data_IF_827185283145
#
_entry.id   IF_827185283145
#
_cell.length_a   1.000
_cell.length_b   1.000
_cell.length_c   1.000
_cell.angle_alpha   90.00
_cell.angle_beta   90.00
_cell.angle_gamma   90.00
#
_symmetry.space_group_name_H-M   'P 1'
#
loop_
_entity.id
_entity.type
_entity.pdbx_description
1 polymer ?
#
# COMPACT_ATOMS: atom_id res chain seq x y z
N UNK A 1 -4.29 11.04 -38.68
CA UNK A 1 -2.57 11.57 -38.33
C UNK A 1 -2.95 12.53 -37.10
N UNK A 2 -3.34 13.47 -36.67
CA UNK A 2 -3.44 14.21 -35.57
C UNK A 2 -4.11 13.30 -34.24
N UNK A 3 -4.96 12.69 -34.25
CA UNK A 3 -5.69 12.24 -33.59
C UNK A 3 -4.36 10.40 -33.34
N UNK A 4 -3.85 9.52 -34.38
CA UNK A 4 -2.96 8.32 -34.23
C UNK A 4 -1.43 9.05 -33.48
N UNK A 5 -1.21 10.63 -33.73
CA UNK A 5 -0.34 10.95 -32.73
C UNK A 5 -0.02 11.36 -31.07
N UNK A 6 -1.70 11.54 -31.02
CA UNK A 6 -2.01 11.54 -29.87
C UNK A 6 -2.11 10.56 -29.14
N UNK A 7 -2.64 9.36 -29.98
CA UNK A 7 -2.91 7.81 -29.52
C UNK A 7 -1.16 7.29 -28.82
N UNK A 8 -0.40 7.75 -30.07
CA UNK A 8 0.96 7.14 -29.72
C UNK A 8 1.71 8.01 -28.47
N UNK A 9 1.45 8.82 -28.33
CA UNK A 9 1.84 9.27 -26.94
C UNK A 9 0.87 9.13 -25.24
N UNK A 10 -0.78 8.27 -26.06
CA UNK A 10 -0.65 8.28 -24.36
C UNK A 10 -0.85 7.13 -23.75
N UNK A 11 -0.28 7.13 -22.51
CA UNK A 11 -0.28 5.46 -21.76
C UNK A 11 -1.31 5.37 -20.28
N UNK A 12 -1.78 4.69 -20.45
CA UNK A 12 -2.51 4.62 -19.37
C UNK A 12 -1.71 3.60 -18.27
N UNK A 13 -1.85 4.04 -16.73
CA UNK A 13 -1.29 3.14 -16.12
C UNK A 13 -2.53 3.11 -14.94
N UNK A 14 -2.29 1.63 -14.45
CA UNK A 14 -3.45 1.00 -13.96
C UNK A 14 -2.41 1.22 -11.99
N UNK A 15 -3.20 1.63 -10.91
CA UNK A 15 -2.49 1.68 -9.75
C UNK A 15 -1.31 2.76 -9.51
N UNK A 16 -1.97 3.69 -8.93
CA UNK A 16 -1.56 4.71 -8.43
C UNK A 16 -0.68 4.38 -6.86
N UNK A 17 0.04 3.48 -6.65
CA UNK A 17 0.82 3.56 -5.41
C UNK A 17 2.12 4.37 -6.30
N UNK A 18 3.37 4.29 -4.81
CA UNK A 18 4.83 5.02 -5.44
C UNK A 18 5.33 4.59 -6.44
N UNK A 19 5.25 3.81 -7.31
CA UNK A 19 5.44 2.80 -8.64
C UNK A 19 5.04 3.89 -9.78
N UNK A 20 3.36 3.79 -10.08
CA UNK A 20 2.87 4.20 -10.91
C UNK A 20 3.01 5.39 -11.33
N UNK A 21 2.89 6.27 -9.42
CA UNK A 21 3.09 7.52 -9.41
C UNK A 21 4.71 8.16 -10.00
N UNK A 22 5.59 7.66 -10.17
CA UNK A 22 7.13 7.70 -10.48
C UNK A 22 7.01 7.56 -11.52
N UNK A 23 6.50 6.18 -12.13
CA UNK A 23 6.12 6.26 -13.85
C UNK A 23 5.78 7.45 -14.58
N UNK A 24 4.56 7.55 -13.96
CA UNK A 24 3.81 8.95 -14.56
C UNK A 24 4.18 10.16 -14.67
N UNK A 25 5.07 10.28 -13.70
CA UNK A 25 5.95 11.49 -13.96
C UNK A 25 6.88 11.41 -14.97
N UNK A 26 7.97 10.65 -14.91
CA UNK A 26 8.97 9.81 -15.53
C UNK A 26 8.41 10.08 -17.43
N UNK A 27 7.44 9.47 -17.63
CA UNK A 27 6.95 9.11 -18.90
C UNK A 27 6.34 10.67 -18.93
N UNK A 28 5.48 11.78 -18.38
CA UNK A 28 4.64 12.72 -18.69
C UNK A 28 6.08 13.88 -19.01
N UNK A 29 7.08 13.92 -18.44
CA UNK A 29 8.03 14.61 -18.31
C UNK A 29 9.01 14.51 -19.27
N UNK A 30 9.11 13.19 -20.04
CA UNK A 30 9.51 12.57 -21.54
C UNK A 30 8.31 13.37 -22.72
N UNK A 31 7.31 13.56 -22.18
CA UNK A 31 6.48 14.39 -23.28
C UNK A 31 5.19 13.44 -23.67
N UNK A 32 5.02 12.52 -23.20
CA UNK A 32 3.73 11.66 -22.89
C UNK A 32 2.24 12.32 -21.93
N UNK A 33 1.50 11.80 -23.06
CA UNK A 33 -0.01 12.25 -22.21
C UNK A 33 -0.31 10.40 -21.03
N UNK A 34 -0.34 10.70 -19.91
CA UNK A 34 -0.25 9.63 -18.75
C UNK A 34 -1.71 10.00 -18.29
N UNK A 35 -2.39 8.47 -18.42
CA UNK A 35 -4.00 8.73 -17.53
C UNK A 35 -3.11 7.48 -16.22
N UNK A 36 -3.28 8.21 -15.20
CA UNK A 36 -2.80 7.63 -13.76
C UNK A 36 -4.41 6.70 -13.13
N UNK A 37 -4.99 6.21 -13.50
CA UNK A 37 -5.79 4.89 -13.20
C UNK A 37 -5.97 4.18 -11.46
N UNK A 38 -6.34 4.20 -10.52
CA UNK A 38 -6.81 3.52 -9.69
C UNK A 38 -8.14 3.56 -9.30
N UNK A 39 -8.79 2.28 -8.21
CA UNK A 39 -9.79 1.26 -8.13
C UNK A 39 -9.92 2.34 -6.70
N UNK A 40 -9.09 2.34 -5.85
CA UNK A 40 -9.16 3.13 -4.96
C UNK A 40 -9.64 4.74 -5.24
N UNK A 41 -10.05 5.40 -3.55
CA UNK A 41 -10.73 6.70 -3.49
C UNK A 41 -9.27 7.51 -3.63
N UNK A 42 -8.56 6.81 -3.34
CA UNK A 42 -6.94 7.74 -2.62
C UNK A 42 -5.30 7.12 -3.61
N UNK A 43 -4.49 7.88 -3.82
CA UNK A 43 -3.74 7.76 -4.11
C UNK A 43 -2.71 7.19 -3.20
N UNK A 44 -1.40 6.35 -3.33
CA UNK A 44 -0.74 6.33 -2.28
C UNK A 44 -0.32 4.89 -2.33
N UNK A 45 -1.13 3.83 -2.20
CA UNK A 45 -1.06 2.77 -2.59
C UNK A 45 -0.58 1.77 -0.77
N UNK A 46 0.52 1.34 -0.59
CA UNK A 46 0.80 0.53 0.38
C UNK A 46 1.50 1.69 1.10
N UNK A 47 2.19 2.46 0.26
CA UNK A 47 2.88 3.36 1.23
C UNK A 47 2.13 4.45 2.20
N UNK A 48 1.28 4.45 2.17
CA UNK A 48 0.07 5.52 3.23
C UNK A 48 -0.14 5.21 4.18
N UNK A 49 -0.30 3.57 4.42
CA UNK A 49 -0.02 2.85 5.92
C UNK A 49 1.25 2.23 6.53
N UNK A 50 2.20 2.57 5.71
CA UNK A 50 3.31 1.65 6.41
C UNK A 50 4.30 2.60 7.21
N UNK A 51 3.78 3.85 7.14
CA UNK A 51 4.93 4.65 8.36
C UNK A 51 6.37 5.34 7.62
N UNK A 52 7.11 4.45 7.82
CA UNK A 52 8.11 4.59 7.12
C UNK A 52 8.91 3.72 6.59
N UNK A 53 10.14 4.12 5.27
CA UNK A 53 11.12 3.22 4.55
C UNK A 53 12.01 2.76 5.04
N UNK A 54 12.50 1.54 5.38
CA UNK A 54 13.65 0.45 5.42
C UNK A 54 14.37 0.83 3.84
N UNK A 55 15.98 0.89 4.15
CA UNK A 55 16.52 0.90 5.67
C UNK A 55 16.99 2.32 6.33
N UNK A 56 16.29 3.68 5.36
CA UNK A 56 16.82 5.07 5.56
C UNK A 56 16.03 5.77 6.69
N UNK A 57 14.85 4.86 7.20
CA UNK A 57 13.83 5.32 8.28
C UNK A 57 13.06 6.87 8.17
N UNK A 58 13.34 6.97 6.68
CA UNK A 58 12.59 7.95 5.95
C UNK A 58 11.39 8.00 5.80
N UNK A 59 10.27 9.13 5.36
CA UNK A 59 8.94 8.92 5.80
C UNK A 59 8.82 8.28 3.92
N UNK A 60 7.66 7.16 3.79
CA UNK A 60 7.62 6.90 2.49
C UNK A 60 7.22 7.61 1.49
N UNK A 61 6.77 8.97 2.13
CA UNK A 61 6.01 9.75 1.22
C UNK A 61 6.82 10.04 -0.21
N UNK A 62 8.60 9.61 -0.36
CA UNK A 62 9.53 10.32 -1.64
C UNK A 62 9.15 9.81 -2.56
N UNK A 63 8.45 10.49 -3.50
CA UNK A 63 8.22 10.80 -4.98
C UNK A 63 9.76 11.05 -5.98
N UNK A 64 9.77 11.37 -7.03
CA UNK A 64 10.54 11.67 -8.06
C UNK A 64 9.87 13.23 -7.71
N UNK A 65 10.86 14.00 -8.31
CA UNK A 65 10.39 15.54 -8.70
C UNK A 65 9.99 15.77 -9.99
N UNK A 66 9.03 16.71 -10.41
CA UNK A 66 8.41 16.62 -11.59
C UNK A 66 9.43 17.64 -12.01
N UNK A 67 9.71 17.53 -13.35
CA UNK A 67 10.52 19.02 -14.21
C UNK A 67 9.36 19.97 -14.50
N UNK A 68 8.18 19.90 -14.31
CA UNK A 68 6.97 21.33 -14.51
C UNK A 68 7.19 22.05 -13.80
N UNK A 69 7.51 21.64 -12.49
CA UNK A 69 7.54 22.45 -11.22
C UNK A 69 8.78 21.98 -10.58
N UNK A 70 10.28 22.69 -10.76
CA UNK A 70 11.27 22.24 -10.32
C UNK A 70 11.30 22.78 -8.40
N UNK A 71 11.56 22.31 -7.62
CA UNK A 71 11.92 22.77 -5.94
C UNK A 71 10.74 22.61 -5.09
N UNK A 72 9.58 21.78 -5.57
CA UNK A 72 8.69 20.94 -4.95
C UNK A 72 9.85 19.56 -3.83
N UNK A 73 9.25 19.92 -2.73
CA UNK A 73 10.04 18.74 -2.25
C UNK A 73 9.37 17.06 -2.65
N UNK A 74 10.06 16.66 -2.68
CA UNK A 74 9.97 14.99 -3.17
C UNK A 74 8.41 13.94 -2.55
N UNK A 75 7.74 15.09 -1.68
CA UNK A 75 6.55 14.62 -1.01
C UNK A 75 5.52 13.82 -1.91
N UNK A 76 4.76 12.80 -1.58
CA UNK A 76 3.44 13.11 -2.00
C UNK A 76 2.85 14.06 -1.88
N UNK A 77 2.73 14.85 -0.97
CA UNK A 77 2.30 16.01 -0.81
C UNK A 77 2.24 17.61 -1.80
N UNK A 78 3.54 17.16 -2.21
CA UNK A 78 4.78 18.30 -3.08
C UNK A 78 4.78 18.04 -3.86
N UNK A 79 4.70 16.79 -4.97
CA UNK A 79 5.16 16.05 -5.84
C UNK A 79 4.89 17.21 -7.20
N UNK A 80 3.86 18.08 -6.94
CA UNK A 80 3.35 18.45 -8.41
C UNK A 80 2.80 18.01 -9.72
N UNK A 81 2.54 16.28 -9.46
CA UNK A 81 1.63 15.89 -10.33
C UNK A 81 0.67 15.88 -10.43
N UNK A 82 0.05 16.79 -9.28
CA UNK A 82 -1.50 17.17 -9.25
C UNK A 82 -1.86 18.05 -10.54
N UNK A 83 -0.42 18.60 -10.93
CA UNK A 83 -0.66 20.43 -11.70
C UNK A 83 0.66 20.23 -13.24
N UNK A 84 0.29 18.76 -13.22
CA UNK A 84 1.46 18.04 -14.48
C UNK A 84 0.61 18.23 -15.47
N UNK A 85 0.39 19.35 -17.00
CA UNK A 85 -0.12 19.23 -17.41
C UNK A 85 -0.66 17.81 -18.39
N UNK A 86 0.58 17.28 -18.67
CA UNK A 86 0.59 15.54 -18.83
C UNK A 86 -0.33 14.51 -18.07
N UNK A 87 -0.26 14.50 -17.16
CA UNK A 87 -0.75 13.71 -16.24
C UNK A 87 -2.37 13.74 -15.61
N UNK A 88 -3.05 12.83 -16.18
CA UNK A 88 -5.00 13.13 -15.82
C UNK A 88 -5.01 11.65 -14.77
N UNK A 89 -5.02 12.64 -13.85
CA UNK A 89 -5.72 11.74 -12.25
C UNK A 89 -6.81 10.75 -12.39
N UNK A 90 -7.39 9.49 -12.09
CA UNK A 90 -8.55 8.76 -12.66
C UNK A 90 -8.60 7.82 -11.29
N UNK A 91 -9.18 8.49 -10.21
CA UNK A 91 -9.49 7.89 -8.60
C UNK A 91 -10.56 7.19 -8.67
N UNK A 92 -11.08 6.38 -8.06
CA UNK A 92 -11.94 5.25 -7.80
C UNK A 92 -13.05 5.29 -9.07
N UNK A 93 -11.96 4.61 -10.20
CA UNK A 93 -11.98 4.16 -11.15
C UNK A 93 -11.66 3.17 -11.99
N UNK A 94 -12.62 1.93 -12.29
CA UNK A 94 -12.13 0.71 -12.94
C UNK A 94 -12.33 0.24 -14.25
N UNK A 95 -11.85 -0.66 -14.75
CA UNK A 95 -11.64 -1.24 -15.80
C UNK A 95 -12.95 -1.78 -16.52
N UNK A 96 -13.52 -1.18 -17.67
CA UNK A 96 -14.88 -2.48 -17.49
C UNK A 96 -14.56 -3.20 -18.95
N UNK A 97 -13.73 -2.78 -19.78
CA UNK A 97 -13.16 -3.42 -21.30
C UNK A 97 -12.23 -2.58 -21.64
N UNK A 98 -11.13 -4.27 -22.24
CA UNK A 98 -10.41 -3.58 -22.92
C UNK A 98 -10.17 -4.09 -24.46
N UNK A 99 -10.18 -3.46 -25.27
CA UNK A 99 -9.66 -3.63 -26.77
C UNK A 99 -8.98 -3.33 -27.69
N UNK A 100 -9.16 -3.93 -28.87
CA UNK A 100 -7.20 -3.45 -29.62
C UNK A 100 -5.89 -4.15 -29.04
N UNK A 101 -5.15 -3.48 -29.56
CA UNK A 101 -3.83 -4.08 -29.45
C UNK A 101 -2.71 -3.36 -28.90
N UNK A 102 -1.00 -3.50 -29.29
CA UNK A 102 -0.53 -2.69 -29.06
C UNK A 102 -0.15 -1.36 -29.87
N UNK A 103 0.04 -0.16 -29.68
CA UNK A 103 -0.65 0.76 -30.11
C UNK A 103 -1.77 1.49 -30.47
N UNK A 104 -2.63 0.98 -30.16
CA UNK A 104 -4.09 1.06 -30.58
C UNK A 104 -5.50 0.34 -29.57
N UNK A 105 -4.86 0.70 -28.44
CA UNK A 105 -5.68 0.02 -27.12
C UNK A 105 -7.12 1.23 -26.77
N UNK A 106 -8.58 0.36 -26.98
CA UNK A 106 -9.68 0.99 -26.60
C UNK A 106 -10.02 0.77 -24.81
N UNK A 107 -9.72 1.51 -23.97
CA UNK A 107 -10.71 1.08 -22.85
C UNK A 107 -11.87 1.69 -22.67
N UNK A 108 -12.89 1.11 -21.60
CA UNK A 108 -13.85 1.45 -21.59
C UNK A 108 -13.78 1.13 -19.93
N UNK A 109 -14.13 2.39 -19.22
CA UNK A 109 -13.38 2.79 -17.29
C UNK A 109 -14.82 3.22 -17.24
N UNK A 110 -15.12 3.30 -15.83
CA UNK A 110 -16.07 3.26 -14.79
C UNK A 110 -15.55 4.21 -13.41
N UNK A 111 -16.05 5.28 -13.79
CA UNK A 111 -15.67 6.59 -12.66
C UNK A 111 -16.96 6.34 -11.75
N UNK A 112 -16.50 5.88 -10.62
CA UNK A 112 -17.24 6.17 -9.15
C UNK A 112 -17.22 7.15 -8.84
N UNK A 113 -18.48 8.46 -8.00
CA UNK A 113 -18.09 9.38 -7.50
C UNK A 113 -17.50 9.61 -6.30
N UNK A 114 -16.28 10.30 -6.11
CA UNK A 114 -16.02 10.91 -4.51
C UNK A 114 -16.78 11.50 -3.58
N UNK A 115 -18.05 12.20 -4.73
CA UNK A 115 -18.71 13.36 -4.18
C UNK A 115 -18.08 14.43 -3.99
N UNK A 116 -16.75 14.82 -3.88
CA UNK A 116 -16.16 15.90 -3.84
C UNK A 116 -14.62 16.36 -4.68
N UNK A 117 -15.24 17.88 -5.26
CA UNK A 117 -14.57 17.96 -6.23
C UNK A 117 -13.09 18.40 -5.64
N UNK A 118 -12.36 18.82 -6.78
CA UNK A 118 -10.69 19.56 -6.89
C UNK A 118 -10.75 20.27 -5.90
N UNK A 119 -12.19 21.65 -5.74
CA UNK A 119 -11.98 22.42 -4.99
C UNK A 119 -11.77 22.68 -3.02
N UNK A 120 -11.69 21.62 -2.91
CA UNK A 120 -12.03 21.13 -1.39
C UNK A 120 -10.51 21.53 -0.77
N UNK A 121 -10.76 22.46 -0.07
CA UNK A 121 -9.77 23.30 1.50
C UNK A 121 -8.98 22.43 2.12
N UNK A 122 -9.77 20.77 2.47
CA UNK A 122 -9.57 20.32 3.72
C UNK A 122 -9.58 20.19 5.30
N UNK A 123 -10.57 21.29 5.50
CA UNK A 123 -11.10 22.35 6.22
C UNK A 123 -11.56 21.41 7.68
N UNK A 124 -11.75 20.41 7.46
CA UNK A 124 -12.53 19.14 8.33
C UNK A 124 -14.00 19.56 8.66
N UNK A 125 -14.87 20.82 8.63
CA UNK A 125 -15.75 21.04 8.84
C UNK A 125 -17.20 19.90 8.76
N UNK A 126 -16.61 19.30 7.59
CA UNK A 126 -17.98 18.06 7.27
C UNK A 126 -17.83 16.89 8.06
N UNK A 127 -16.54 16.78 8.45
CA UNK A 127 -16.19 15.65 9.62
C UNK A 127 -16.59 15.90 10.64
N UNK A 128 -16.53 17.16 11.36
CA UNK A 128 -17.52 17.43 12.72
C UNK A 128 -18.98 17.83 12.63
N UNK A 129 -19.35 17.77 11.89
CA UNK A 129 -21.24 17.95 11.73
C UNK A 129 -21.68 16.34 11.75
N UNK A 130 -20.53 15.46 10.72
CA UNK A 130 -21.02 13.78 10.30
C UNK A 130 -21.94 13.15 11.82
N UNK A 131 -22.67 12.67 11.87
CA UNK A 131 -23.30 11.67 13.17
C UNK A 131 -23.27 10.13 13.31
N UNK A 132 -22.60 9.90 12.40
CA UNK A 132 -21.17 8.51 12.36
C UNK A 132 -20.15 8.51 12.65
N UNK A 133 -19.52 10.09 12.93
CA UNK A 133 -17.98 10.26 13.31
C UNK A 133 -17.77 10.56 14.82
N UNK A 134 -17.23 9.91 15.40
CA UNK A 134 -16.92 10.29 16.97
C UNK A 134 -15.69 11.01 16.95
N UNK A 135 -14.94 10.85 16.25
CA UNK A 135 -13.28 11.69 16.18
C UNK A 135 -13.07 11.66 14.92
N UNK A 136 -12.33 13.03 14.60
CA UNK A 136 -11.41 13.49 13.59
C UNK A 136 -10.56 12.41 13.29
N UNK A 137 -9.92 12.18 13.87
CA UNK A 137 -8.57 10.58 13.91
C UNK A 137 -9.46 9.37 13.37
N UNK A 138 -10.81 9.13 13.31
CA UNK A 138 -11.56 8.24 12.73
C UNK A 138 -11.47 7.81 11.49
N UNK A 139 -11.37 8.99 10.74
CA UNK A 139 -11.42 9.33 9.37
C UNK A 139 -10.56 8.62 8.16
N UNK A 140 -9.45 8.49 8.99
CA UNK A 140 -8.47 7.71 8.36
C UNK A 140 -8.52 6.67 7.54
N UNK A 141 -7.94 6.46 5.86
CA UNK A 141 -9.07 5.77 5.40
C UNK A 141 -7.80 4.22 5.64
N UNK A 142 -8.90 3.14 6.61
CA UNK A 142 -8.58 2.03 5.99
C UNK A 142 -9.37 1.11 5.83
N UNK A 143 -8.65 0.79 4.56
CA UNK A 143 -9.65 -0.08 3.41
C UNK A 143 -11.03 0.07 3.26
N UNK A 144 -11.77 -1.33 3.49
CA UNK A 144 -13.17 -1.64 3.15
C UNK A 144 -13.87 -0.83 4.03
N UNK A 145 -13.35 -0.55 5.28
CA UNK A 145 -14.15 -0.15 6.37
C UNK A 145 -14.12 1.37 6.79
N UNK A 146 -13.31 2.13 5.90
CA UNK A 146 -13.46 3.63 6.28
C UNK A 146 -14.50 4.08 6.04
N UNK A 147 -14.47 5.06 7.41
CA UNK A 147 -15.68 6.09 7.31
C UNK A 147 -16.07 6.20 6.25
N UNK A 148 -17.70 7.11 6.96
CA UNK A 148 -18.62 7.92 5.92
C UNK A 148 -17.77 9.18 5.42
N UNK A 149 -16.98 9.72 5.39
CA UNK A 149 -16.12 10.96 5.25
C UNK A 149 -14.80 9.92 5.70
N UNK A 150 -14.00 10.04 4.28
CA UNK A 150 -12.24 9.82 4.89
C UNK A 150 -11.92 10.77 4.17
N UNK A 151 -10.29 10.32 4.66
CA UNK A 151 -8.83 11.04 4.05
C UNK A 151 -8.11 9.83 3.90
N UNK A 152 -6.72 9.35 2.88
CA UNK A 152 -6.21 8.81 2.85
C UNK A 152 -4.71 9.22 4.23
N UNK A 153 -4.42 10.39 4.13
CA UNK A 153 -3.36 10.88 5.13
C UNK A 153 -3.47 12.36 4.39
N UNK A 154 -3.28 12.66 5.90
CA UNK A 154 -3.21 14.47 5.74
C UNK A 154 -2.70 15.27 4.68
N UNK A 155 -1.19 14.46 4.18
CA UNK A 155 -0.51 15.09 3.62
C UNK A 155 -0.51 14.25 2.27
N UNK A 156 -1.56 13.40 1.58
CA UNK A 156 -1.91 12.94 0.55
C UNK A 156 -1.64 13.87 -0.90
N UNK A 157 -1.04 12.78 -2.39
CA UNK A 157 -1.99 13.74 -2.83
C UNK A 157 -3.17 13.69 -3.44
N UNK A 158 -3.94 14.56 -3.43
CA UNK A 158 -5.22 14.56 -3.25
C UNK A 158 -5.96 14.42 -1.80
N UNK A 159 -5.74 15.84 -1.33
CA UNK A 159 -5.86 15.88 0.41
C UNK A 159 -7.09 15.90 0.32
N UNK A 160 -7.85 16.19 -0.82
CA UNK A 160 -9.35 15.64 -0.89
C UNK A 160 -10.18 15.00 0.14
N UNK A 161 -11.50 15.44 0.69
CA UNK A 161 -12.23 14.24 1.36
C UNK A 161 -12.60 13.15 0.24
N UNK A 162 -12.81 11.98 0.61
CA UNK A 162 -14.39 11.08 0.05
C UNK A 162 -15.23 10.82 0.61
N UNK A 163 -16.39 11.01 -0.12
CA UNK A 163 -17.61 10.56 0.58
C UNK A 163 -17.95 8.48 0.34
N UNK A 164 -18.45 8.14 0.99
CA UNK A 164 -18.66 6.74 0.96
C UNK A 164 -20.33 6.61 1.11
N UNK A 165 -21.31 7.45 0.70
CA UNK A 165 -22.73 7.36 0.60
C UNK A 165 -23.31 6.21 0.52
N UNK A 166 -23.14 5.00 0.78
CA UNK A 166 -23.13 3.51 1.08
C UNK A 166 -23.54 3.29 2.53
N UNK A 167 -22.64 4.06 3.17
CA UNK A 167 -22.56 4.33 4.96
C UNK A 167 -23.48 5.45 5.17
N UNK A 168 -23.88 6.53 4.45
CA UNK A 168 -25.00 7.57 4.57
C UNK A 168 -26.69 7.12 4.91
N UNK A 169 -26.92 7.97 5.72
CA UNK A 169 -28.32 8.36 5.31
C UNK A 169 -28.63 8.42 4.01
N UNK A 170 -29.91 8.04 3.12
CA UNK A 170 -30.09 8.54 1.97
C UNK A 170 -30.17 9.84 1.50
N UNK A 171 -31.04 10.28 2.87
CA UNK A 171 -31.55 11.83 2.75
C UNK A 171 -30.49 12.90 3.59
N UNK A 172 -29.20 12.63 3.59
CA UNK A 172 -28.70 13.09 4.98
C UNK A 172 -27.86 14.22 3.96
N UNK A 173 -27.63 15.61 4.15
CA UNK A 173 -26.96 16.60 3.60
C UNK A 173 -26.04 17.80 4.66
N UNK A 174 -25.40 16.99 5.49
CA UNK A 174 -25.79 17.76 6.66
C UNK A 174 -23.88 18.32 6.32
N UNK A 175 -23.31 17.50 5.74
CA UNK A 175 -21.96 18.14 5.53
C UNK A 175 -21.59 18.51 3.99
N UNK A 176 -22.84 18.79 3.24
CA UNK A 176 -22.94 19.51 2.02
C UNK A 176 -23.58 20.48 2.68
N UNK A 177 -24.07 20.95 3.56
CA UNK A 177 -24.69 22.87 3.95
C UNK A 177 -23.35 23.12 4.77
N UNK A 178 -22.79 22.67 5.43
CA UNK A 178 -21.45 22.95 6.08
C UNK A 178 -20.12 23.35 5.33
N UNK A 179 -20.10 22.85 3.72
CA UNK A 179 -18.97 23.09 3.02
C UNK A 179 -19.26 24.49 2.17
N UNK A 180 -17.85 25.62 3.03
CA UNK A 180 -18.30 26.85 2.79
C UNK A 180 -17.33 27.23 1.29
N UNK A 181 -16.34 26.22 0.62
CA UNK A 181 -16.57 25.82 -0.65
C UNK A 181 -17.26 25.44 -1.69
N UNK A 182 -18.41 24.86 -1.09
CA UNK A 182 -19.10 23.66 -2.15
C UNK A 182 -18.96 22.98 -2.32
N UNK A 183 -17.59 22.52 -2.10
CA UNK A 183 -16.77 21.10 -3.18
C UNK A 183 -17.64 19.84 -2.99
N UNK A 184 -18.66 19.77 -1.61
CA UNK A 184 -19.34 18.47 -1.60
C UNK A 184 -20.55 18.36 -3.01
N UNK A 185 -20.98 17.60 -3.74
CA UNK A 185 -21.53 17.11 -4.40
C UNK A 185 -22.25 15.76 -4.51
N UNK A 186 -23.46 15.60 -3.20
CA UNK A 186 -23.56 14.43 -3.70
C UNK A 186 -24.86 14.07 -4.39
N UNK A 187 -25.04 14.55 -5.58
CA UNK A 187 -25.70 14.63 -6.89
C UNK A 187 -24.71 14.29 -7.73
N UNK A 188 -23.80 13.90 -7.86
CA UNK A 188 -22.68 13.01 -8.68
C UNK A 188 -22.81 11.57 -8.81
N UNK A 189 -22.85 11.39 -10.66
CA UNK A 189 -23.84 9.88 -10.68
C UNK A 189 -22.41 9.28 -11.11
N UNK A 190 -21.96 7.94 -11.05
CA UNK A 190 -20.97 7.53 -11.79
C UNK A 190 -20.82 7.90 -13.72
N UNK A 191 -19.91 8.07 -14.03
CA UNK A 191 -19.16 8.49 -15.29
C UNK A 191 -18.56 7.37 -15.89
N UNK A 192 -19.20 7.05 -17.32
CA UNK A 192 -18.85 6.20 -18.08
C UNK A 192 -17.24 6.94 -18.55
N UNK A 193 -15.95 6.52 -19.44
CA UNK A 193 -15.20 7.27 -20.07
C UNK A 193 -14.59 6.15 -20.68
N UNK A 194 -14.35 6.55 -22.45
CA UNK A 194 -14.05 6.05 -23.16
C UNK A 194 -12.10 6.78 -23.50
N UNK A 195 -10.96 6.19 -23.67
CA UNK A 195 -9.70 6.54 -23.40
C UNK A 195 -9.04 5.44 -24.66
N UNK A 196 -8.09 5.96 -25.01
CA UNK A 196 -7.50 5.41 -26.13
C UNK A 196 -5.95 5.72 -25.87
N UNK A 197 -5.53 4.49 -25.98
CA UNK A 197 -3.32 4.72 -25.68
C UNK A 197 -2.94 3.78 -26.34
N UNK A 198 -1.19 4.13 -26.14
CA UNK A 198 -0.52 3.13 -27.27
C UNK A 198 -0.42 1.94 -26.52
N UNK A 199 0.08 2.01 -24.73
CA UNK A 199 0.43 0.98 -24.01
C UNK A 199 -0.04 1.39 -22.50
N UNK A 200 -0.28 -0.10 -21.96
CA UNK A 200 -0.48 -0.16 -20.47
C UNK A 200 0.64 -0.66 -19.74
N UNK A 201 0.19 0.32 -18.68
CA UNK A 201 1.34 -0.38 -17.85
C UNK A 201 0.34 -1.23 -16.29
N UNK A 202 0.55 -1.74 -15.94
CA UNK A 202 -0.19 -2.62 -14.44
C UNK A 202 0.73 -2.36 -13.19
N UNK A 203 0.76 -1.92 -12.20
CA UNK A 203 1.42 -1.22 -11.04
C UNK A 203 0.57 -1.18 -9.42
N UNK A 204 -0.36 -2.13 -9.67
CA UNK A 204 -1.60 -2.29 -8.37
C UNK A 204 -0.32 -3.22 -7.35
N UNK A 205 0.62 -3.30 -7.51
CA UNK A 205 1.32 -3.90 -5.80
C UNK A 205 0.62 -4.78 -5.02
N UNK A 206 0.59 -5.23 -4.04
CA UNK A 206 0.26 -6.28 -2.97
C UNK A 206 -0.62 -5.62 -2.19
N UNK A 207 -0.98 -6.69 -1.21
CA UNK A 207 -1.83 -6.94 -0.07
C UNK A 207 -1.50 -7.93 0.92
N UNK A 208 -1.62 -7.66 2.13
CA UNK A 208 -0.95 -8.68 3.40
C UNK A 208 -1.71 -9.56 2.84
N UNK A 209 -1.64 -10.92 3.02
CA UNK A 209 -2.18 -12.44 3.22
C UNK A 209 -2.76 -11.99 4.25
N UNK A 210 -4.29 -12.61 4.71
CA UNK A 210 -5.30 -12.68 5.73
C UNK A 210 -4.86 -14.00 6.68
N UNK A 211 -3.99 -13.58 8.08
CA UNK A 211 -3.64 -14.57 9.04
C UNK A 211 -4.66 -15.06 9.48
N UNK A 212 -6.27 -14.68 9.22
CA UNK A 212 -7.49 -15.27 10.00
C UNK A 212 -7.49 -16.77 9.70
N UNK A 213 -6.78 -17.20 8.68
CA UNK A 213 -6.73 -18.68 8.20
C UNK A 213 -6.00 -20.13 8.85
N UNK A 214 -4.99 -18.94 9.42
CA UNK A 214 -4.28 -19.61 10.39
C UNK A 214 -4.36 -19.81 12.18
N UNK A 215 -5.46 -20.53 12.12
CA UNK A 215 -6.40 -20.59 13.78
C UNK A 215 -5.46 -20.38 14.88
N UNK A 216 -4.11 -21.19 14.67
CA UNK A 216 -3.33 -21.14 15.69
C UNK A 216 -2.53 -19.85 16.57
N UNK A 217 -2.65 -18.85 15.63
CA UNK A 217 -2.08 -17.71 15.99
C UNK A 217 -3.20 -16.57 16.66
N UNK A 218 -5.01 -17.23 16.55
CA UNK A 218 -5.52 -16.46 17.01
C UNK A 218 -6.10 -15.57 16.59
N UNK A 219 -5.25 -14.81 15.19
CA UNK A 219 -5.73 -13.64 15.07
C UNK A 219 -7.08 -13.53 15.02
N UNK A 220 -7.66 -12.22 14.60
CA UNK A 220 -9.20 -11.54 14.32
C UNK A 220 -10.16 -12.72 15.83
N UNK A 221 -9.78 -14.05 16.50
CA UNK A 221 -10.20 -13.84 17.50
C UNK A 221 -9.98 -12.97 18.70
N UNK A 222 -8.52 -12.81 19.06
CA UNK A 222 -7.81 -11.95 20.01
C UNK A 222 -7.49 -10.70 19.55
N UNK A 223 -7.89 -9.40 20.07
CA UNK A 223 -7.82 -8.45 19.60
C UNK A 223 -6.18 -7.95 20.01
N UNK A 224 -5.75 -8.48 20.90
CA UNK A 224 -4.17 -7.69 20.70
C UNK A 224 -3.32 -9.19 19.96
N UNK A 225 -4.19 -9.47 18.99
CA UNK A 225 -3.11 -10.42 17.78
C UNK A 225 -3.75 -9.01 16.71
N UNK A 226 -2.41 -8.66 16.19
CA UNK A 226 -2.58 -7.78 14.91
C UNK A 226 -1.39 -8.01 13.85
N UNK A 227 -1.06 -7.30 12.74
CA UNK A 227 -0.49 -7.54 11.58
C UNK A 227 0.70 -6.56 11.52
N UNK A 228 1.75 -6.60 10.85
CA UNK A 228 2.63 -5.53 10.94
C UNK A 228 1.89 -4.32 10.51
N UNK A 229 1.25 -4.15 9.39
CA UNK A 229 0.24 -3.13 8.76
C UNK A 229 -0.45 -2.48 9.75
N UNK A 230 -1.07 -3.08 10.49
CA UNK A 230 -2.18 -2.35 11.61
C UNK A 230 -0.83 -1.87 12.70
N UNK A 231 0.45 -2.59 12.80
CA UNK A 231 0.83 -1.83 13.70
C UNK A 231 1.97 -0.48 13.22
N UNK A 232 2.15 -0.62 11.82
CA UNK A 232 2.13 0.44 11.02
C UNK A 232 1.30 1.66 11.02
N UNK A 233 0.27 1.45 11.34
CA UNK A 233 -0.88 2.50 11.42
C UNK A 233 -0.76 2.75 12.86
N UNK A 234 -0.71 1.87 13.85
CA UNK A 234 -0.78 2.79 15.12
C UNK A 234 0.97 3.57 15.72
N UNK A 235 1.56 2.65 15.15
CA UNK A 235 3.43 3.51 15.32
C UNK A 235 3.09 5.18 14.12
N UNK A 236 2.42 5.06 13.36
CA UNK A 236 2.13 6.73 12.63
C UNK A 236 1.79 7.69 13.69
N UNK A 237 2.88 8.63 14.13
CA UNK A 237 1.98 9.82 14.67
C UNK A 237 0.80 10.64 14.22
N UNK A 238 0.46 10.48 13.06
CA UNK A 238 -0.35 11.35 12.15
C UNK A 238 -1.71 10.16 12.17
N UNK A 239 -1.40 8.45 12.79
CA UNK A 239 -2.65 7.79 12.79
C UNK A 239 -3.49 8.23 14.06
N UNK A 240 -4.24 7.08 13.88
CA UNK A 240 -5.47 7.03 15.00
C UNK A 240 -5.08 7.19 16.57
N UNK A 241 -3.62 6.31 16.74
CA UNK A 241 -3.21 6.62 18.25
C UNK A 241 -2.19 7.68 18.45
N UNK A 242 -1.80 8.43 17.37
CA UNK A 242 -1.08 9.53 17.89
C UNK A 242 0.40 8.59 18.36
N UNK A 243 0.90 7.65 17.24
CA UNK A 243 2.45 6.65 17.19
C UNK A 243 2.42 6.12 18.64
N UNK A 244 0.73 6.14 19.45
CA UNK A 244 1.31 5.68 20.43
C UNK A 244 1.10 4.17 20.52
N UNK A 245 1.66 2.85 21.11
CA UNK A 245 1.73 1.92 21.37
C UNK A 245 1.08 1.52 22.67
N UNK A 246 -0.35 0.59 22.20
CA UNK A 246 -1.16 0.43 23.10
C UNK A 246 -2.18 -0.68 22.90
N UNK A 247 -2.50 -1.59 23.54
CA UNK A 247 -3.36 -2.72 23.54
C UNK A 247 -4.32 -2.48 22.72
N UNK A 248 -4.92 -2.69 21.78
CA UNK A 248 -5.97 -2.58 20.98
C UNK A 248 -7.12 -3.44 22.01
N UNK A 249 -7.18 -4.28 22.71
CA UNK A 249 -7.98 -4.53 23.94
C UNK A 249 -8.93 -3.57 24.65
N UNK A 250 -7.99 -2.73 25.67
CA UNK A 250 -8.27 -2.29 26.42
C UNK A 250 -7.09 -0.85 26.39
N UNK A 251 -6.58 -0.36 25.55
CA UNK A 251 -5.70 0.44 25.12
C UNK A 251 -4.67 1.20 26.08
N UNK A 252 -4.51 0.13 27.25
CA UNK A 252 -3.32 0.20 27.69
C UNK A 252 -1.88 0.26 27.17
N UNK A 253 -1.16 0.94 27.76
CA UNK A 253 0.18 0.86 27.31
C UNK A 253 1.20 -0.41 27.11
N UNK A 254 1.51 -1.30 25.67
CA UNK A 254 1.95 -2.22 25.60
C UNK A 254 3.45 -2.78 26.61
N UNK A 255 3.84 -3.26 27.26
CA UNK A 255 5.28 -3.25 27.91
C UNK A 255 5.91 -4.48 26.92
N UNK A 256 5.34 -5.68 26.20
CA UNK A 256 6.17 -6.50 25.86
C UNK A 256 5.14 -6.80 24.07
N UNK A 257 6.40 -6.62 23.39
CA UNK A 257 5.76 -7.14 21.72
C UNK A 257 6.74 -8.29 21.27
N UNK A 258 6.25 -9.25 20.92
CA UNK A 258 6.68 -9.97 19.76
C UNK A 258 6.03 -10.26 18.79
N UNK A 259 7.04 -10.48 17.78
CA UNK A 259 6.77 -10.52 16.13
C UNK A 259 7.04 -11.89 15.74
N UNK A 260 6.00 -12.57 15.02
CA UNK A 260 6.67 -13.61 14.25
C UNK A 260 6.34 -13.41 13.05
N UNK A 261 7.38 -13.97 12.17
CA UNK A 261 7.93 -13.81 10.90
C UNK A 261 7.36 -15.10 10.36
N UNK A 262 7.24 -14.90 8.59
CA UNK A 262 7.23 -15.80 7.97
C UNK A 262 5.28 -16.49 8.27
N UNK A 263 4.31 -15.53 8.52
CA UNK A 263 2.86 -15.80 8.60
C UNK A 263 2.77 -16.15 7.29
N UNK A 264 2.33 -17.29 7.16
CA UNK A 264 1.46 -17.53 5.46
C UNK A 264 3.13 -16.95 4.35
N UNK A 265 3.67 -17.26 5.01
CA UNK A 265 4.88 -17.51 4.11
C UNK A 265 6.15 -18.61 4.31
N UNK A 266 6.41 -19.07 3.02
CA UNK A 266 7.64 -20.42 3.33
C UNK A 266 6.70 -21.29 4.25
N UNK A 267 5.46 -21.59 4.00
CA UNK A 267 4.24 -22.36 4.50
C UNK A 267 3.81 -23.26 3.04
N UNK A 268 3.89 -24.45 3.14
CA UNK A 268 3.57 -25.41 2.17
C UNK A 268 2.15 -25.66 2.12
N UNK A 269 1.72 -25.09 2.96
CA UNK A 269 -0.52 -25.01 3.31
C UNK A 269 -0.61 -24.05 2.54
N UNK A 270 -0.02 -22.74 3.03
CA UNK A 270 -0.35 -21.40 2.14
C UNK A 270 0.84 -20.89 0.79
N UNK A 271 1.20 -19.82 1.24
CA UNK A 271 2.60 -19.79 0.31
C UNK A 271 3.68 -20.03 0.75
N UNK A 272 4.13 -21.08 -0.59
CA UNK A 272 5.48 -21.71 -0.71
C UNK A 272 6.93 -20.55 -1.06
N UNK A 273 6.64 -19.91 -1.20
CA UNK A 273 7.61 -18.42 -1.70
C UNK A 273 7.57 -17.62 -0.55
N UNK A 274 8.78 -17.20 -0.28
CA UNK A 274 9.67 -16.05 0.84
C UNK A 274 8.90 -14.58 -0.07
N UNK A 275 8.06 -13.91 1.17
CA UNK A 275 7.47 -12.73 1.00
C UNK A 275 9.11 -11.73 0.62
N UNK A 276 9.75 -11.55 1.19
CA UNK A 276 10.74 -10.83 1.06
C UNK A 276 11.03 -9.38 1.63
N UNK A 277 10.00 -8.68 2.41
CA UNK A 277 9.60 -7.81 3.17
C UNK A 277 9.34 -7.85 4.62
N UNK A 278 9.07 -9.26 5.08
CA UNK A 278 8.44 -9.21 6.32
C UNK A 278 9.55 -9.08 7.18
N UNK A 279 10.89 -9.46 7.23
CA UNK A 279 11.69 -9.37 8.34
C UNK A 279 12.37 -8.41 8.14
N UNK A 280 12.06 -7.67 6.85
CA UNK A 280 12.28 -6.18 6.82
C UNK A 280 11.96 -4.97 7.57
N UNK A 281 10.48 -5.37 7.62
CA UNK A 281 9.25 -4.26 8.08
C UNK A 281 8.97 -4.89 9.98
N UNK A 282 9.70 -5.67 10.07
CA UNK A 282 9.39 -6.40 11.33
C UNK A 282 10.54 -5.72 12.10
N UNK A 283 12.07 -5.52 11.41
CA UNK A 283 13.24 -5.09 11.98
C UNK A 283 12.71 -3.47 12.68
N UNK A 284 12.23 -2.80 10.90
CA UNK A 284 11.86 -1.43 11.22
C UNK A 284 10.97 -1.03 12.00
N UNK A 285 9.47 -1.81 12.33
CA UNK A 285 8.74 -1.50 13.55
C UNK A 285 9.34 -1.64 14.56
N UNK A 286 10.45 -2.61 15.13
CA UNK A 286 11.39 -2.78 16.44
C UNK A 286 11.95 -1.80 16.66
N UNK A 287 12.56 -1.75 15.53
CA UNK A 287 13.38 -0.32 16.06
C UNK A 287 12.54 0.87 16.18
N UNK A 288 11.75 1.71 15.61
CA UNK A 288 10.90 2.67 15.70
C UNK A 288 9.77 2.64 16.96
N UNK A 289 10.28 1.12 17.59
CA UNK A 289 9.15 1.38 19.20
C UNK A 289 10.35 1.35 19.87
N UNK A 290 11.58 1.00 20.13
CA UNK A 290 12.86 0.87 21.02
C UNK A 290 13.42 2.73 20.49
N UNK A 291 13.05 3.25 19.51
CA UNK A 291 13.31 4.92 19.62
C UNK A 291 12.25 5.62 20.16
N UNK A 292 11.00 5.60 19.99
CA UNK A 292 10.01 6.33 19.88
C UNK A 292 9.26 6.27 20.93
N UNK A 293 9.12 5.26 21.70
CA UNK A 293 7.95 4.27 22.79
C UNK A 293 8.86 4.55 24.06
N UNK A 294 7.72 5.54 25.08
CA UNK A 294 8.59 5.55 26.51
C UNK A 294 7.56 4.96 27.20
N UNK A 295 7.42 4.19 28.08
CA UNK A 295 8.61 3.46 28.57
C UNK A 295 9.23 2.25 27.60
N UNK A 296 10.43 2.12 27.37
CA UNK A 296 10.97 0.99 26.16
C UNK A 296 10.01 0.05 26.41
N UNK A 297 9.02 -0.60 25.47
CA UNK A 297 8.86 -1.81 25.84
C UNK A 297 10.20 -3.33 25.46
N UNK A 298 9.66 -4.25 26.09
CA UNK A 298 10.61 -5.74 25.57
C UNK A 298 9.94 -5.80 24.05
N UNK A 299 11.04 -6.20 23.00
CA UNK A 299 10.86 -6.28 21.66
C UNK A 299 11.38 -7.87 21.17
N UNK A 300 10.75 -8.85 20.89
CA UNK A 300 11.13 -10.27 20.49
C UNK A 300 10.69 -10.33 18.97
N UNK A 301 11.59 -11.29 18.22
CA UNK A 301 11.25 -11.23 16.83
C UNK A 301 11.82 -12.92 16.60
N UNK A 302 10.56 -13.44 16.52
CA UNK A 302 10.51 -14.78 16.19
C UNK A 302 10.95 -15.34 14.29
N UNK A 303 11.56 -16.03 13.98
CA UNK A 303 12.40 -16.06 13.03
C UNK A 303 12.80 -17.39 13.04
N UNK A 304 12.40 -17.93 11.68
CA UNK A 304 13.40 -19.19 10.94
C UNK A 304 14.93 -18.38 10.21
N UNK A 305 15.00 -17.61 9.43
CA UNK A 305 16.47 -17.26 8.81
C UNK A 305 15.66 -15.36 9.09
N UNK A 306 16.38 -14.64 8.94
CA UNK A 306 16.46 -13.51 8.95
C UNK A 306 17.44 -13.30 7.04
N UNK A 307 16.35 -12.26 6.78
CA UNK A 307 16.28 -12.00 4.97
C UNK A 307 16.72 -11.13 4.96
N UNK A 308 17.95 -10.71 5.29
CA UNK A 308 18.09 -9.14 5.22
C UNK A 308 19.74 -8.91 4.06
N UNK A 309 19.19 -8.63 2.89
CA UNK A 309 20.20 -8.96 1.68
C UNK A 309 20.61 -7.59 1.51
N UNK A 310 22.18 -7.93 1.11
CA UNK A 310 23.30 -6.50 0.46
C UNK A 310 23.36 -5.88 2.13
N UNK A 311 23.17 -4.40 1.72
CA UNK A 311 23.02 -3.64 2.48
C UNK A 311 22.18 -3.54 3.62
N UNK A 312 20.98 -4.57 3.49
CA UNK A 312 20.19 -4.35 4.87
C UNK A 312 20.54 -5.25 5.88
N UNK A 313 21.78 -5.75 5.70
CA UNK A 313 22.29 -6.62 6.78
C UNK A 313 22.69 -5.52 7.96
N UNK A 314 22.99 -4.29 7.81
CA UNK A 314 23.58 -3.28 8.60
C UNK A 314 22.53 -3.06 9.13
N UNK A 315 21.51 -2.79 8.64
CA UNK A 315 19.69 -2.66 9.21
C UNK A 315 19.49 -3.34 10.34
N UNK A 316 19.63 -5.03 10.15
CA UNK A 316 19.84 -6.06 11.23
C UNK A 316 20.88 -6.00 12.60
N UNK A 317 21.93 -5.25 11.53
CA UNK A 317 23.01 -5.72 13.21
C UNK A 317 22.53 -4.11 13.99
N UNK A 318 22.14 -3.39 13.53
CA UNK A 318 22.01 -2.08 14.79
C UNK A 318 20.78 -2.31 14.99
N UNK A 319 19.69 -3.05 14.84
CA UNK A 319 18.60 -3.20 15.24
C UNK A 319 18.98 -4.17 16.32
N UNK A 320 20.07 -5.38 16.54
CA UNK A 320 20.40 -6.24 17.23
C UNK A 320 20.88 -5.17 18.50
N UNK A 321 21.68 -4.62 18.37
CA UNK A 321 22.53 -3.48 19.04
C UNK A 321 22.12 -2.98 19.84
N UNK A 322 20.28 -2.19 19.16
CA UNK A 322 19.23 -1.36 20.44
C UNK A 322 18.28 -2.56 21.00
N UNK A 323 18.61 -3.42 21.92
CA UNK A 323 18.04 -4.96 22.63
C UNK A 323 17.04 -5.22 22.05
N UNK A 324 16.62 -5.80 20.53
CA UNK A 324 15.67 -6.11 19.66
C UNK A 324 16.08 -7.43 20.10
N UNK A 325 15.65 -8.31 20.66
CA UNK A 325 15.98 -9.92 20.94
C UNK A 325 15.55 -10.95 19.83
N UNK A 326 16.04 -11.56 19.12
CA UNK A 326 15.79 -12.75 17.83
C UNK A 326 16.25 -13.91 18.30
N UNK A 327 14.76 -14.71 18.51
CA UNK A 327 14.44 -16.26 18.64
C UNK A 327 14.70 -16.69 17.65
N UNK A 328 15.86 -17.73 17.20
CA UNK A 328 15.46 -18.85 16.10
C UNK A 328 14.39 -19.66 15.96
N UNK A 329 13.41 -19.81 15.95
CA UNK A 329 11.88 -20.22 16.19
C UNK A 329 10.72 -20.84 15.36
N UNK A 330 10.03 -21.01 15.88
CA UNK A 330 8.67 -21.20 15.73
C UNK A 330 7.21 -20.77 16.59
N UNK A 331 6.38 -20.13 16.34
CA UNK A 331 5.45 -19.94 17.25
C UNK A 331 4.58 -21.26 17.23
N UNK A 332 4.06 -22.43 18.15
CA UNK A 332 2.95 -23.37 17.95
C UNK A 332 1.86 -23.45 18.46
N UNK A 333 1.67 -21.72 19.19
CA UNK A 333 0.54 -22.37 19.92
C UNK A 333 0.26 -20.86 20.73
N UNK A 334 -1.04 -20.36 20.30
CA UNK A 334 -0.89 -18.86 21.54
C UNK A 334 -2.32 -19.21 22.45
N UNK A 335 -2.14 -18.86 23.84
CA UNK A 335 -3.17 -18.94 24.54
C UNK A 335 -3.51 -17.35 25.67
N UNK A 336 -4.51 -17.41 26.63
CA UNK A 336 -4.48 -16.45 27.36
C UNK A 336 -4.05 -16.74 28.57
N UNK A 337 -3.05 -16.29 28.77
CA UNK A 337 -2.45 -16.36 30.24
C UNK A 337 -3.23 -15.85 31.42
N UNK A 338 -3.74 -16.03 32.24
CA UNK A 338 -4.66 -15.15 33.24
C UNK A 338 -2.87 -15.04 34.60
N UNK A 339 -2.73 -14.04 34.76
CA UNK A 339 -1.41 -13.65 35.91
C UNK A 339 -2.53 -13.33 37.08
N UNK A 340 -2.57 -14.49 37.65
CA UNK A 340 -3.03 -14.72 39.15
C UNK A 340 -2.45 -13.47 40.22
N UNK A 341 -1.98 -12.41 40.10
CA UNK A 341 -1.55 -11.51 41.11
C UNK A 341 -1.84 -10.65 40.12
N UNK A 342 -1.98 -9.64 38.74
CA UNK A 342 -2.69 -8.20 38.34
C UNK A 342 -3.94 -8.65 37.86
N UNK A 343 -4.98 -9.54 38.03
CA UNK A 343 -5.67 -9.84 36.70
C UNK A 343 -5.91 -9.23 35.92
N UNK A 344 -4.50 -8.75 35.16
CA UNK A 344 -4.37 -8.42 33.82
C UNK A 344 -4.28 -9.87 33.25
N UNK A 345 -4.74 -9.86 31.48
CA UNK A 345 -4.68 -11.19 30.89
C UNK A 345 -3.75 -10.70 29.61
N UNK A 346 -2.29 -11.31 29.66
CA UNK A 346 -1.67 -11.59 28.39
C UNK A 346 -1.40 -12.49 27.61
N UNK A 347 -0.69 -12.28 26.88
CA UNK A 347 -0.55 -13.61 25.82
C UNK A 347 -0.10 -15.03 26.17
N UNK A 348 0.20 -15.97 25.97
CA UNK A 348 0.77 -17.28 26.50
C UNK A 348 1.46 -17.68 25.24
N UNK A 349 2.41 -17.32 24.80
CA UNK A 349 2.77 -17.47 23.43
C UNK A 349 4.53 -18.74 23.84
N UNK A 350 3.64 -20.28 22.85
CA UNK A 350 4.54 -21.42 23.08
C UNK A 350 5.77 -21.84 21.85
N UNK A 351 7.09 -21.07 22.25
CA UNK A 351 8.04 -20.79 20.91
C UNK A 351 8.86 -21.81 21.25
N UNK A 352 9.12 -22.73 20.31
CA UNK A 352 10.04 -23.75 20.07
C UNK A 352 11.55 -22.65 19.54
N UNK A 353 12.69 -22.63 20.61
CA UNK A 353 13.82 -22.41 20.09
C UNK A 353 14.52 -23.02 19.70
N UNK A 354 14.93 -23.13 18.51
CA UNK A 354 15.70 -24.24 17.52
C UNK A 354 17.52 -23.73 17.91
N UNK A 355 18.22 -23.12 18.73
CA UNK A 355 19.56 -23.17 19.19
C UNK A 355 19.29 -23.68 20.76
N UNK A 356 18.22 -23.84 21.67
CA UNK A 356 18.70 -23.34 23.32
C UNK A 356 17.48 -25.68 22.73
N UNK A 357 16.95 -25.80 21.61
CA UNK A 357 16.13 -26.78 21.32
C UNK A 357 15.46 -27.32 22.58
N UNK A 358 14.41 -26.66 23.06
CA UNK A 358 13.85 -26.02 23.89
C UNK A 358 12.61 -25.45 23.75
N UNK A 359 11.27 -25.49 24.45
CA UNK A 359 10.08 -24.84 24.31
C UNK A 359 10.07 -23.71 25.67
N UNK A 360 10.03 -22.46 25.09
CA UNK A 360 10.11 -21.15 25.76
C UNK A 360 8.60 -21.16 26.17
N UNK A 361 7.85 -20.98 27.24
CA UNK A 361 6.84 -19.90 27.07
C UNK A 361 6.95 -17.98 27.64
N UNK A 362 6.85 -17.59 26.38
CA UNK A 362 6.70 -15.77 26.53
C UNK A 362 5.33 -15.42 27.02
N UNK A 363 5.57 -14.43 27.65
CA UNK A 363 4.82 -13.75 27.84
C UNK A 363 4.38 -12.38 27.52
N UNK A 364 3.16 -12.13 26.60
CA UNK A 364 3.77 -10.88 25.78
C UNK A 364 1.62 -10.15 25.64
N UNK A 365 2.14 -9.03 25.57
CA UNK A 365 0.74 -7.71 25.36
C UNK A 365 0.49 -7.59 24.36
N UNK A 366 1.29 -7.77 23.22
CA UNK A 366 1.17 -7.50 21.74
C UNK A 366 1.71 -8.72 21.06
N UNK A 367 0.84 -9.49 20.52
CA UNK A 367 1.53 -10.10 19.41
C UNK A 367 1.44 -9.83 17.79
N UNK A 368 2.36 -9.49 17.32
CA UNK A 368 2.24 -9.00 15.76
C UNK A 368 2.31 -9.86 14.71
N UNK A 369 2.30 -10.06 13.93
CA UNK A 369 2.06 -11.14 12.72
C UNK A 369 2.88 -10.70 11.55
N UNK A 370 3.96 -10.84 11.58
CA UNK A 370 4.63 -10.05 9.91
C UNK A 370 4.25 -11.42 8.71
N UNK A 371 3.03 -10.76 8.42
CA UNK A 371 1.95 -11.80 7.62
C UNK A 371 2.79 -11.40 5.79
N UNK A 372 2.71 -12.75 5.00
CA UNK A 372 2.90 -13.00 4.23
C UNK A 372 2.32 -11.57 3.48
N UNK A 373 3.10 -11.27 1.82
CA UNK A 373 2.24 -10.25 0.70
C UNK A 373 1.65 -11.12 -0.24
N UNK A 374 0.75 -11.16 -0.57
CA UNK A 374 0.01 -11.60 -1.64
C UNK A 374 -0.10 -10.54 -2.81
N UNK A 375 -0.39 -10.88 -4.04
CA UNK A 375 -0.81 -9.91 -4.96
C UNK A 375 -1.73 -9.22 -4.63
N UNK A 376 -2.34 -7.88 -5.54
CA UNK A 376 -3.65 -7.08 -4.86
C UNK A 376 -4.77 -7.89 -5.71
N UNK A 377 -6.00 -8.03 -4.76
CA UNK A 377 -7.22 -8.93 -5.71
C UNK A 377 -7.32 -8.53 -6.52
N UNK A 378 -7.58 -6.63 -6.38
CA UNK A 378 -7.90 -5.98 -7.30
C UNK A 378 -7.38 -5.91 -8.60
N UNK A 379 -5.80 -5.92 -8.47
CA UNK A 379 -4.93 -5.72 -9.41
C UNK A 379 -4.93 -7.04 -10.25
N UNK A 380 -4.86 -8.22 -9.49
CA UNK A 380 -5.19 -9.73 -9.95
C UNK A 380 -7.02 -9.98 -10.86
N UNK A 381 -7.57 -9.34 -10.31
CA UNK A 381 -9.20 -9.10 -10.75
C UNK A 381 -8.61 -8.66 -12.45
N UNK A 382 -8.07 -7.50 -12.49
CA UNK A 382 -8.00 -6.20 -13.34
C UNK A 382 -6.95 -7.30 -14.66
N UNK A 383 -5.99 -8.05 -14.33
CA UNK A 383 -5.18 -8.71 -15.14
C UNK A 383 -5.99 -10.13 -15.85
N UNK A 384 -6.64 -10.91 -15.34
CA UNK A 384 -7.70 -11.83 -15.32
C UNK A 384 -8.48 -11.32 -16.35
N UNK A 385 -9.19 -9.87 -16.13
CA UNK A 385 -10.32 -9.34 -16.59
C UNK A 385 -9.59 -9.17 -18.34
N UNK A 386 -8.78 -8.64 -18.44
CA UNK A 386 -7.62 -8.81 -19.65
C UNK A 386 -6.55 -10.01 -20.20
N UNK A 387 -7.15 -10.71 -19.57
CA UNK A 387 -5.93 -12.82 -19.90
C UNK A 387 -4.97 -12.28 -19.91
N UNK A 388 -3.97 -11.79 -19.13
CA UNK A 388 -2.89 -11.97 -18.43
C UNK A 388 -2.44 -13.66 -17.82
N UNK A 389 -1.49 -14.08 -18.01
CA UNK A 389 -1.30 -14.88 -17.63
C UNK A 389 -0.88 -15.01 -15.81
N UNK A 390 -0.89 -15.74 -15.31
CA UNK A 390 -0.37 -15.96 -13.90
C UNK A 390 0.87 -17.03 -13.44
N UNK A 391 1.57 -16.85 -12.68
CA UNK A 391 2.72 -18.06 -12.11
C UNK A 391 1.99 -18.64 -11.40
N UNK A 392 2.35 -20.28 -11.30
CA UNK A 392 2.06 -20.84 -10.07
C UNK A 392 1.71 -20.24 -8.50
N UNK A 393 2.38 -19.34 -8.21
CA UNK A 393 2.32 -18.39 -6.71
C UNK A 393 1.09 -17.45 -7.12
N UNK A 394 0.70 -17.30 -7.83
CA UNK A 394 -0.14 -16.00 -8.43
C UNK A 394 -0.11 -14.84 -8.75
N UNK A 395 0.84 -14.57 -8.81
CA UNK A 395 1.49 -13.39 -9.35
C UNK A 395 1.42 -13.36 -10.93
N UNK A 396 1.70 -11.79 -11.66
CA UNK A 396 1.46 -11.66 -13.24
C UNK A 396 2.75 -12.12 -13.76
N UNK A 397 2.56 -12.99 -14.69
CA UNK A 397 3.90 -13.78 -15.13
C UNK A 397 4.09 -13.08 -16.18
N UNK A 398 5.66 -12.80 -16.51
CA UNK A 398 6.58 -11.55 -17.03
C UNK A 398 7.53 -12.44 -17.61
N UNK A 399 7.81 -12.05 -18.65
CA UNK A 399 9.55 -12.73 -19.71
C UNK A 399 10.69 -12.52 -18.75
N UNK A 400 11.51 -12.41 -19.33
CA UNK A 400 13.02 -12.28 -19.05
C UNK A 400 13.46 -11.25 -18.25
N UNK A 401 12.73 -10.29 -19.34
CA UNK A 401 13.21 -8.37 -19.05
C UNK A 401 12.33 -8.08 -17.95
N UNK A 402 11.81 -9.30 -16.77
CA UNK A 402 11.10 -8.64 -15.97
C UNK A 402 9.45 -7.84 -15.71
N UNK A 403 9.26 -7.15 -16.66
CA UNK A 403 8.32 -6.38 -17.31
C UNK A 403 7.25 -6.49 -18.32
N UNK A 404 8.02 -7.70 -19.48
CA UNK A 404 6.85 -8.20 -20.57
C UNK A 404 6.30 -9.21 -19.78
N UNK A 405 4.26 -8.96 -20.32
CA UNK A 405 3.55 -9.62 -19.79
C UNK A 405 3.66 -11.03 -21.29
N UNK A 406 2.49 -11.41 -21.63
CA UNK A 406 2.08 -12.59 -22.46
C UNK A 406 1.31 -11.56 -23.86
N UNK A 407 1.20 -10.31 -23.14
CA UNK A 407 0.46 -9.50 -24.30
C UNK A 407 0.97 -8.40 -24.98
N UNK A 408 1.30 -8.32 -25.81
CA UNK A 408 2.46 -7.12 -26.10
C UNK A 408 1.94 -5.72 -26.17
N UNK A 409 2.95 -4.50 -25.84
CA UNK A 409 2.34 -3.54 -25.26
C UNK A 409 1.40 -3.19 -23.53
N UNK A 410 1.41 -4.32 -22.78
CA UNK A 410 0.99 -4.42 -21.85
C UNK A 410 2.13 -5.06 -21.04
N UNK A 411 2.53 -4.07 -19.78
CA UNK A 411 3.65 -4.01 -18.67
C UNK A 411 3.20 -4.44 -17.36
N UNK A 412 3.49 -4.98 -16.75
CA UNK A 412 3.18 -5.38 -15.64
C UNK A 412 5.05 -5.33 -14.67
N UNK A 413 5.05 -4.58 -13.33
CA UNK A 413 6.05 -4.38 -12.46
C UNK A 413 5.46 -4.29 -11.16
N UNK A 414 7.06 -4.51 -10.08
CA UNK A 414 6.91 -4.44 -8.63
C UNK A 414 5.93 -5.20 -8.15
N UNK A 415 5.43 -5.31 -6.80
CA UNK A 415 4.78 -5.99 -6.15
C UNK A 415 3.42 -6.90 -6.39
N UNK A 416 2.97 -7.04 -7.89
CA UNK A 416 2.25 -7.54 -8.80
C UNK A 416 2.83 -8.70 -9.32
N UNK A 417 4.59 -8.61 -9.82
CA UNK A 417 4.41 -9.55 -10.06
C UNK A 417 5.33 -10.70 -9.54
N UNK A 418 5.72 -10.24 -8.47
CA UNK A 418 6.13 -10.91 -6.96
C UNK A 418 6.47 -10.69 -5.85
N UNK A 419 7.06 -10.88 -4.85
CA UNK A 419 7.56 -9.96 -3.52
C UNK A 419 8.75 -9.57 -4.00
N UNK A 420 8.78 -7.95 -3.93
CA UNK A 420 9.56 -7.46 -3.56
C UNK A 420 9.78 -5.85 -3.07
N UNK A 421 10.49 -5.43 -2.78
CA UNK A 421 11.13 -4.08 -1.99
C UNK A 421 11.04 -2.93 -3.02
N UNK A 422 10.88 -1.67 -2.43
CA UNK A 422 10.71 -0.83 -3.05
C UNK A 422 12.10 -0.30 -4.20
N UNK A 423 12.76 -0.33 -3.30
CA UNK A 423 14.24 0.18 -4.30
C UNK A 423 14.43 -0.84 -5.91
N UNK A 424 13.98 -1.88 -5.28
CA UNK A 424 14.43 -2.93 -6.50
C UNK A 424 12.98 -3.20 -7.64
N UNK A 425 11.67 -2.93 -7.21
CA UNK A 425 10.06 -2.12 -8.01
C UNK A 425 11.09 -0.97 -8.60
N UNK A 426 11.47 -0.13 -8.07
CA UNK A 426 11.99 1.70 -9.04
C UNK A 426 12.97 0.98 -9.86
N UNK A 427 13.34 0.31 -10.04
CA UNK A 427 14.83 -0.30 -10.62
C UNK A 427 14.19 -0.59 -12.09
N UNK A 428 13.59 -1.76 -11.39
CA UNK A 428 12.12 -2.18 -12.74
C UNK A 428 11.05 -1.45 -13.63
N UNK A 429 10.80 -0.37 -12.84
CA UNK A 429 9.93 0.46 -13.71
C UNK A 429 10.61 1.42 -14.32
N UNK A 430 11.94 1.57 -14.24
CA UNK A 430 12.55 2.30 -14.90
C UNK A 430 12.42 2.10 -16.47
N UNK A 431 13.19 0.52 -16.47
CA UNK A 431 13.31 -0.31 -17.51
C UNK A 431 11.78 -0.39 -18.83
N UNK A 432 10.60 -0.11 -18.00
CA UNK A 432 9.06 0.35 -18.68
C UNK A 432 9.23 1.25 -19.64
N UNK A 433 9.66 2.42 -18.39
CA UNK A 433 9.93 4.19 -19.30
C UNK A 433 10.80 3.72 -20.74
N UNK A 434 12.28 3.08 -20.09
CA UNK A 434 13.13 3.05 -20.85
C UNK A 434 12.62 2.49 -22.58
N UNK A 435 11.44 1.27 -22.45
CA UNK A 435 11.54 0.49 -23.36
C UNK A 435 10.36 1.14 -23.94
N UNK A 436 9.12 1.59 -23.51
CA UNK A 436 8.41 2.40 -23.88
C UNK A 436 8.29 4.25 -24.89
N UNK A 437 9.53 4.66 -24.38
CA UNK A 437 10.64 5.86 -24.91
C UNK A 437 11.45 5.14 -25.96
N UNK A 438 12.42 4.21 -26.76
CA UNK A 438 12.83 3.39 -27.01
C UNK A 438 11.87 3.39 -28.48
N UNK A 439 10.98 2.25 -28.37
CA UNK A 439 9.60 1.90 -28.89
C UNK A 439 9.06 3.52 -29.72
N UNK A 440 8.94 4.51 -29.38
CA UNK A 440 8.63 6.08 -29.59
C UNK A 440 9.53 6.39 -30.63
N UNK A 441 11.06 6.28 -30.32
CA UNK A 441 11.64 6.57 -31.11
C UNK A 441 12.10 5.90 -32.32
N UNK A 442 12.31 4.54 -32.35
CA UNK A 442 12.16 3.85 -33.43
C UNK A 442 10.82 4.37 -35.02
N UNK A 443 9.68 4.56 -34.15
CA UNK A 443 8.90 4.66 -34.40
C UNK A 443 8.62 6.02 -35.52
N UNK A 444 9.03 6.60 -34.99
CA UNK A 444 9.74 8.55 -35.34
C UNK A 444 10.68 8.47 -36.60
N UNK A 445 11.55 7.54 -36.10
CA UNK A 445 12.69 7.73 -37.29
C UNK A 445 12.06 6.90 -38.31
N UNK A 446 11.08 5.64 -38.58
CA UNK A 446 10.34 5.13 -39.59
C UNK A 446 8.97 5.57 -40.55
N UNK A 447 8.66 6.64 -39.66
CA UNK A 447 7.43 7.41 -40.31
C UNK A 447 8.70 9.25 -40.61
N UNK A 448 9.55 9.30 -40.57
CA UNK A 448 10.57 10.52 -40.87
C UNK A 448 11.20 10.30 -42.49
N UNK A 449 11.52 8.84 -42.50
CA UNK A 449 11.73 8.66 -44.13
C UNK A 449 10.55 7.99 -44.99
#
# INVERSE_FOLDING_TARGET
MKNDNNIRKTICIFGGGVLGLNISIQLADLGFNVYLIDNQQFFGGNAAHLYKAFPTDDCFFCLLSTGHKGGIRKCFYRSGINFHPNITLLRNTELLALKGKKGNFELELKRKPTYITDDCINCGKCIEICPKIDNIKDVYNIDSNSPIISYNYPQCISSYYSIRRTKCEPECKKCKEVCPVKAIKLDIKEENLKISCSNIIISSGFQEFDPSVIENYKYGELKDVITQDQLAVMLDPDGPTDGKLIKPSNKKPVETVVMLQCVGSRDEKYNKYCSELCCNYAIKHAKIIKENINPIPEVYIIYIDIRTMGFLEDYYSTARENDIRFIKGNLSEVEIGQNKKSNEKKLKLRVYDAILNSILIIESDLLVLSAGIVPSTSGIDLCKKIELQLNEEGFVDVDEDLISTNKAGIYACGSLTKPTDLSHSSTISKNIVFEIYKDFLIKEETNNY
#
